data_IF_437457310406
#
_entry.id   IF_437457310406
#
_cell.length_a   1.000
_cell.length_b   1.000
_cell.length_c   1.000
_cell.angle_alpha   90.00
_cell.angle_beta   90.00
_cell.angle_gamma   90.00
#
_symmetry.space_group_name_H-M   'P 1'
#
loop_
_entity.id
_entity.type
_entity.pdbx_description
1 polymer ?
#
# COMPACT_ATOMS: atom_id res chain seq x y z
N UNK A 1 -19.34 -12.91 5.18
CA UNK A 1 -19.65 -12.50 4.10
C UNK A 1 -20.08 -13.15 2.88
N UNK A 2 -21.06 -12.87 1.82
CA UNK A 2 -21.36 -13.59 0.56
C UNK A 2 -20.22 -13.75 -0.60
N UNK A 3 -20.35 -14.74 -1.04
CA UNK A 3 -19.32 -15.44 -1.89
C UNK A 3 -19.05 -14.45 -3.07
N UNK A 4 -20.21 -13.82 -3.65
CA UNK A 4 -19.49 -12.15 -4.45
C UNK A 4 -18.49 -11.56 -3.46
N UNK A 5 -19.02 -11.04 -2.39
CA UNK A 5 -17.82 -10.09 -1.65
C UNK A 5 -16.62 -10.96 -1.59
N UNK A 6 -16.32 -11.91 -1.82
CA UNK A 6 -14.91 -12.86 -1.37
C UNK A 6 -14.46 -12.99 -2.68
N UNK A 7 -15.18 -12.86 -4.09
CA UNK A 7 -14.74 -12.64 -5.55
C UNK A 7 -14.08 -11.36 -5.81
N UNK A 8 -14.91 -10.15 -5.15
CA UNK A 8 -14.63 -8.71 -5.52
C UNK A 8 -13.53 -8.21 -4.85
N UNK A 9 -13.07 -8.67 -4.21
CA UNK A 9 -12.24 -8.45 -2.54
C UNK A 9 -10.83 -8.78 -3.26
N UNK A 10 -10.93 -10.07 -3.67
CA UNK A 10 -9.12 -10.41 -4.62
C UNK A 10 -9.22 -9.37 -6.20
N UNK A 11 -10.29 -9.51 -6.33
CA UNK A 11 -9.71 -8.09 -7.69
C UNK A 11 -9.82 -6.54 -7.44
N UNK A 12 -9.78 -6.31 -6.06
CA UNK A 12 -9.61 -4.75 -5.59
C UNK A 12 -8.02 -4.91 -4.93
N UNK A 13 -7.49 -5.85 -4.90
CA UNK A 13 -5.90 -5.54 -4.11
C UNK A 13 -5.02 -6.61 -4.53
N UNK A 14 -4.08 -6.12 -4.66
CA UNK A 14 -2.85 -7.09 -5.39
C UNK A 14 -1.68 -6.45 -4.33
N UNK A 15 -1.07 -8.23 -3.57
CA UNK A 15 -0.15 -8.29 -3.13
C UNK A 15 1.65 -8.39 -3.45
N UNK A 16 1.91 -7.73 -3.11
CA UNK A 16 3.36 -7.86 -3.42
C UNK A 16 4.75 -7.94 -2.60
N UNK A 17 5.92 -8.08 -3.17
CA UNK A 17 6.90 -7.92 -2.78
C UNK A 17 8.02 -7.08 -3.24
N UNK A 18 8.96 -6.30 -3.10
CA UNK A 18 9.89 -5.87 -3.62
C UNK A 18 11.47 -6.19 -2.47
N UNK A 19 12.44 -7.11 -2.87
CA UNK A 19 13.48 -7.30 -2.59
C UNK A 19 14.75 -6.49 -2.68
N UNK A 20 15.36 -6.41 -1.10
CA UNK A 20 16.60 -5.31 -1.32
C UNK A 20 17.82 -6.38 -0.83
N UNK A 21 17.62 -7.28 -0.45
CA UNK A 21 18.87 -8.28 -0.33
C UNK A 21 18.55 -9.91 -0.76
N UNK A 22 19.53 -10.64 -1.20
CA UNK A 22 18.85 -11.66 -2.03
C UNK A 22 18.28 -12.68 -1.29
N UNK A 23 17.98 -13.17 -1.81
CA UNK A 23 16.54 -14.12 -1.06
C UNK A 23 16.55 -15.49 -1.98
N UNK A 24 17.61 -16.62 -1.36
CA UNK A 24 17.53 -17.84 -1.82
C UNK A 24 16.73 -18.64 -1.30
N UNK A 25 16.67 -20.03 -1.30
CA UNK A 25 15.09 -20.43 -0.96
C UNK A 25 15.52 -21.03 0.14
N UNK A 26 16.81 -21.06 0.98
CA UNK A 26 17.25 -21.21 2.43
C UNK A 26 16.58 -19.97 2.94
N UNK A 27 16.64 -19.04 2.63
CA UNK A 27 16.57 -17.51 3.30
C UNK A 27 14.99 -17.39 3.32
N UNK A 28 14.34 -18.73 2.67
CA UNK A 28 12.93 -18.52 3.30
C UNK A 28 11.97 -17.11 2.87
N UNK A 29 12.21 -17.11 1.30
CA UNK A 29 11.52 -16.30 0.64
C UNK A 29 9.52 -16.79 0.37
N UNK A 30 8.85 -15.75 0.45
CA UNK A 30 7.35 -16.41 0.50
C UNK A 30 6.92 -18.01 0.00
N UNK A 31 6.38 -18.27 0.69
CA UNK A 31 5.41 -19.94 0.10
C UNK A 31 4.40 -19.32 -0.61
N UNK A 32 4.02 -19.82 -2.10
CA UNK A 32 2.71 -19.59 -2.49
C UNK A 32 2.55 -20.62 -2.93
N UNK A 33 1.05 -20.92 -3.00
CA UNK A 33 0.37 -22.54 -3.44
C UNK A 33 -0.45 -22.16 -4.79
N UNK A 34 0.02 -22.40 -5.89
CA UNK A 34 0.38 -21.52 -7.77
C UNK A 34 -1.34 -22.27 -7.76
N UNK A 35 -2.74 -21.50 -8.10
CA UNK A 35 -3.98 -21.67 -8.75
C UNK A 35 -4.85 -21.86 -7.01
N UNK A 36 -4.32 -21.91 -6.05
CA UNK A 36 -5.14 -21.92 -5.21
C UNK A 36 -6.36 -20.56 -4.91
N UNK A 37 -6.07 -19.47 -5.23
CA UNK A 37 -6.93 -18.16 -5.28
C UNK A 37 -8.24 -18.57 -5.92
N UNK A 38 -8.23 -19.80 -7.03
CA UNK A 38 -9.57 -20.06 -7.58
C UNK A 38 -10.47 -20.69 -6.73
N UNK A 39 -10.20 -21.08 -5.60
CA UNK A 39 -10.92 -22.23 -4.16
C UNK A 39 -11.68 -20.82 -3.69
N UNK A 40 -12.83 -21.22 -3.91
CA UNK A 40 -13.52 -19.67 -2.98
C UNK A 40 -13.89 -19.53 -1.65
N UNK A 41 -14.11 -21.14 -1.56
CA UNK A 41 -13.82 -21.49 0.15
C UNK A 41 -12.48 -21.29 0.74
N UNK A 42 -11.39 -20.55 0.13
CA UNK A 42 -9.99 -20.80 0.49
C UNK A 42 -10.05 -19.59 1.79
N UNK A 43 -10.52 -18.72 2.14
CA UNK A 43 -10.71 -17.81 3.39
C UNK A 43 -10.92 -18.04 4.16
N UNK A 44 -11.74 -19.52 4.53
CA UNK A 44 -12.35 -20.02 5.40
C UNK A 44 -11.57 -21.20 5.62
N UNK A 45 -10.73 -22.31 4.66
CA UNK A 45 -10.18 -23.02 4.79
C UNK A 45 -8.82 -23.31 4.92
N UNK A 46 -8.42 -22.15 5.26
CA UNK A 46 -6.95 -21.85 5.55
C UNK A 46 -6.52 -22.34 6.70
N UNK A 47 -7.83 -22.45 7.95
CA UNK A 47 -7.22 -23.23 9.32
C UNK A 47 -7.80 -24.63 9.50
N UNK A 48 -7.83 -25.15 8.39
CA UNK A 48 -8.54 -26.79 8.84
C UNK A 48 -6.85 -27.51 8.30
N UNK A 49 -6.27 -28.28 8.89
CA UNK A 49 -5.43 -29.34 9.02
C UNK A 49 -5.41 -29.69 7.12
N UNK A 50 -6.04 -30.11 7.08
CA UNK A 50 -6.01 -30.68 5.49
C UNK A 50 -5.35 -29.47 4.07
N UNK A 51 -6.01 -28.57 4.86
CA UNK A 51 -5.40 -27.73 3.53
C UNK A 51 -4.18 -26.76 3.77
N UNK A 52 -3.64 -26.82 5.31
CA UNK A 52 -1.96 -27.07 6.02
C UNK A 52 -1.76 -27.79 5.33
N UNK A 53 -1.47 -28.82 5.40
CA UNK A 53 -0.89 -29.72 5.05
C UNK A 53 -0.69 -29.72 3.26
N UNK A 54 -1.78 -30.06 2.55
CA UNK A 54 -1.72 -29.33 1.49
C UNK A 54 -0.66 -28.48 1.03
N UNK A 55 -1.24 -27.43 1.51
CA UNK A 55 -0.04 -26.12 1.23
C UNK A 55 1.17 -26.41 1.67
N UNK A 56 1.54 -26.90 2.92
CA UNK A 56 3.09 -27.30 2.80
C UNK A 56 3.79 -28.35 2.00
N UNK A 57 2.96 -29.66 1.64
CA UNK A 57 3.34 -30.32 0.64
C UNK A 57 3.61 -29.83 -0.90
N UNK A 58 3.11 -28.66 -1.15
CA UNK A 58 2.64 -28.08 -2.62
C UNK A 58 3.14 -27.07 -2.70
N UNK A 59 3.17 -26.21 -2.01
CA UNK A 59 4.12 -24.76 -2.04
C UNK A 59 5.28 -25.01 -2.60
N UNK A 60 5.49 -23.47 -3.16
CA UNK A 60 5.90 -23.01 -4.37
C UNK A 60 6.66 -21.69 -3.55
N UNK A 61 8.35 -21.80 -3.79
CA UNK A 61 9.26 -20.60 -3.32
C UNK A 61 10.26 -20.34 -4.35
N UNK A 62 10.38 -18.88 -4.88
CA UNK A 62 11.20 -18.33 -6.22
C UNK A 62 12.49 -18.05 -5.23
N UNK A 63 13.61 -17.98 -5.47
CA UNK A 63 14.89 -17.47 -5.31
C UNK A 63 14.73 -16.00 -6.04
N UNK A 64 14.87 -14.64 -5.31
CA UNK A 64 15.06 -13.58 -5.30
C UNK A 64 16.23 -13.00 -5.45
N UNK A 65 16.71 -12.16 -6.34
CA UNK A 65 17.79 -11.10 -6.40
C UNK A 65 17.24 -9.76 -5.95
N UNK A 66 18.72 -8.96 -5.27
CA UNK A 66 18.09 -8.17 -5.28
C UNK A 66 17.49 -6.92 -6.50
N UNK A 67 16.49 -6.45 -5.98
CA UNK A 67 15.50 -5.78 -6.96
C UNK A 67 14.39 -6.33 -7.57
N UNK A 68 14.48 -7.68 -7.44
CA UNK A 68 13.44 -8.69 -8.17
C UNK A 68 12.13 -7.90 -7.33
N UNK A 69 10.80 -8.20 -8.03
CA UNK A 69 9.68 -7.92 -7.38
C UNK A 69 8.72 -9.30 -7.62
N UNK A 70 7.92 -10.05 -6.62
CA UNK A 70 6.60 -10.48 -6.71
C UNK A 70 5.40 -10.36 -6.71
N UNK A 71 4.69 -9.83 -7.41
CA UNK A 71 3.41 -9.52 -7.19
C UNK A 71 2.13 -10.98 -7.34
N UNK A 72 0.77 -11.33 -6.33
CA UNK A 72 -0.04 -12.26 -6.10
C UNK A 72 -1.40 -11.62 -6.00
N UNK A 73 -2.45 -12.52 -6.37
CA UNK A 73 -3.45 -11.89 -5.66
C UNK A 73 -3.68 -12.50 -4.64
N UNK A 74 -4.05 -11.53 -3.62
CA UNK A 74 -3.76 -12.25 -1.92
C UNK A 74 -5.00 -13.35 -1.67
N UNK A 75 -6.37 -13.68 -2.61
CA UNK A 75 -6.78 -14.91 -1.66
C UNK A 75 -5.98 -16.31 -2.84
N UNK A 76 -4.56 -16.08 -2.56
CA UNK A 76 -3.65 -16.78 -3.36
C UNK A 76 -3.47 -17.51 -1.74
N UNK A 77 -2.99 -19.05 -1.34
CA UNK A 77 -2.79 -19.09 -0.70
C UNK A 77 -1.35 -19.48 -0.13
N UNK A 78 -0.88 -18.30 0.87
CA UNK A 78 0.23 -18.09 0.79
C UNK A 78 0.84 -18.08 2.48
N UNK A 79 2.50 -18.02 2.87
CA UNK A 79 3.31 -17.68 3.80
C UNK A 79 4.66 -17.13 4.05
N UNK A 80 4.96 -16.78 4.78
CA UNK A 80 6.68 -16.34 5.07
C UNK A 80 7.04 -17.78 5.04
N UNK A 81 8.50 -17.95 4.43
CA UNK A 81 9.39 -18.98 4.24
C UNK A 81 9.79 -18.91 5.96
N UNK A 82 10.48 -20.16 6.47
CA UNK A 82 11.50 -19.94 7.44
C UNK A 82 12.69 -19.67 6.36
N UNK A 83 13.81 -18.52 7.76
CA UNK A 83 15.21 -18.49 7.09
C UNK A 83 15.67 -19.42 7.82
N UNK A 84 16.21 -20.02 6.76
CA UNK A 84 17.19 -21.37 7.85
C UNK A 84 18.51 -20.99 7.97
N UNK A 85 18.88 -20.34 6.65
CA UNK A 85 20.28 -19.30 7.00
C UNK A 85 20.63 -18.73 8.83
N UNK A 86 22.07 -18.46 8.71
CA UNK A 86 22.39 -17.67 9.79
C UNK A 86 23.27 -16.41 9.53
N UNK A 87 23.63 -16.00 7.78
CA UNK A 87 23.84 -14.88 7.64
C UNK A 87 22.98 -14.45 6.43
N UNK A 88 22.37 -14.25 6.65
CA UNK A 88 21.27 -13.56 5.63
C UNK A 88 19.89 -13.11 6.17
N UNK A 89 20.22 -11.52 6.54
CA UNK A 89 19.01 -10.70 6.64
C UNK A 89 18.44 -10.26 5.56
N UNK A 90 17.40 -10.99 5.61
CA UNK A 90 15.83 -10.63 4.48
C UNK A 90 15.47 -9.53 4.83
N UNK A 91 15.59 -8.23 3.85
CA UNK A 91 15.22 -7.16 3.64
C UNK A 91 14.28 -6.67 1.79
N UNK A 92 13.35 -6.28 2.06
CA UNK A 92 12.05 -6.31 1.46
C UNK A 92 11.21 -5.69 1.33
N UNK A 93 10.99 -4.94 0.72
CA UNK A 93 8.91 -3.98 0.72
C UNK A 93 8.26 -4.76 1.00
N UNK A 94 7.07 -4.90 1.19
CA UNK A 94 6.10 -5.59 1.41
C UNK A 94 5.22 -4.40 0.77
N UNK A 95 4.53 -4.64 -0.53
CA UNK A 95 3.37 -4.26 -1.19
C UNK A 95 1.87 -4.28 -1.16
N UNK A 96 1.22 -3.82 -0.01
CA UNK A 96 -0.60 -3.94 -0.11
C UNK A 96 -1.13 -2.47 -1.49
N UNK A 97 -1.34 -3.22 -2.85
CA UNK A 97 -1.97 -1.99 -3.62
C UNK A 97 -3.57 -2.32 -3.51
N UNK A 98 -4.09 -1.47 -3.03
CA UNK A 98 -5.43 -1.27 -3.49
C UNK A 98 -6.12 -0.77 -4.75
N UNK A 99 -7.50 -1.12 -5.01
CA UNK A 99 -7.63 -0.18 -6.25
C UNK A 99 -8.56 1.33 -5.71
N UNK A 100 -9.02 2.20 -6.23
CA UNK A 100 -9.23 2.98 -6.22
C UNK A 100 -10.64 3.21 -5.79
N UNK A 101 -11.41 2.13 -6.08
CA UNK A 101 -12.72 1.11 -5.82
C UNK A 101 -12.88 0.38 -4.39
N UNK A 102 -11.86 0.26 -4.16
CA UNK A 102 -11.75 -0.43 -2.68
C UNK A 102 -10.73 0.17 -1.56
N UNK A 103 -11.62 -0.21 -0.32
CA UNK A 103 -10.74 0.52 0.41
C UNK A 103 -9.97 -0.54 1.28
N UNK A 104 -8.49 0.22 1.55
CA UNK A 104 -7.09 -0.45 1.64
C UNK A 104 -7.63 -1.22 3.63
N UNK A 105 -6.55 -2.48 3.55
CA UNK A 105 -6.96 -2.71 5.11
C UNK A 105 -6.48 -2.54 5.99
N UNK A 106 -5.69 -1.36 5.93
CA UNK A 106 -5.18 -0.19 7.23
C UNK A 106 -5.47 1.18 6.86
N UNK A 107 -5.54 1.91 7.74
CA UNK A 107 -5.65 2.92 8.30
C UNK A 107 -4.70 3.75 8.00
N UNK A 108 -4.27 4.23 6.85
CA UNK A 108 -3.34 5.19 7.16
C UNK A 108 -3.28 6.27 7.27
N UNK A 109 -2.27 6.81 8.36
CA UNK A 109 -2.61 8.65 8.58
C UNK A 109 -2.06 9.79 7.57
N UNK A 110 -2.34 9.58 6.23
CA UNK A 110 -1.91 10.12 5.19
C UNK A 110 -1.97 11.90 5.46
N UNK A 111 -2.49 12.35 6.32
CA UNK A 111 -2.14 13.63 6.49
C UNK A 111 -0.89 13.77 7.98
N UNK A 112 -0.73 13.05 8.71
CA UNK A 112 0.19 13.32 9.68
C UNK A 112 1.61 12.51 9.11
N UNK A 113 1.59 11.53 7.88
CA UNK A 113 2.89 11.56 6.97
C UNK A 113 3.32 12.67 6.50
N UNK A 114 2.06 13.23 5.53
CA UNK A 114 2.54 14.58 4.39
C UNK A 114 3.09 15.68 5.56
N UNK A 115 2.55 16.15 6.82
CA UNK A 115 2.84 16.81 7.85
C UNK A 115 4.16 16.50 8.07
N UNK A 116 4.89 15.68 8.55
CA UNK A 116 5.94 14.88 9.27
C UNK A 116 7.07 14.63 8.00
N UNK A 117 6.96 14.95 6.74
CA UNK A 117 7.86 14.77 6.24
C UNK A 117 8.06 16.24 5.16
N UNK A 118 7.03 16.88 5.28
CA UNK A 118 7.23 18.71 4.93
C UNK A 118 8.08 19.07 4.59
N UNK A 119 8.78 19.16 5.84
CA UNK A 119 9.99 19.66 6.28
C UNK A 119 11.34 19.96 5.06
N UNK A 120 11.08 17.83 4.83
CA UNK A 120 12.31 17.41 4.16
C UNK A 120 12.48 17.44 2.12
N UNK A 121 10.87 17.64 2.85
CA UNK A 121 10.17 18.07 1.19
C UNK A 121 10.38 19.24 0.74
N UNK A 122 10.46 20.12 1.64
CA UNK A 122 11.10 21.79 1.45
C UNK A 122 12.39 21.89 0.94
N UNK A 123 13.07 21.20 1.87
CA UNK A 123 14.80 21.42 1.55
C UNK A 123 14.90 20.52 0.07
N UNK A 124 14.47 19.58 -0.03
CA UNK A 124 14.36 18.92 -1.61
C UNK A 124 14.38 19.59 -2.65
N UNK A 125 12.88 20.44 -2.57
CA UNK A 125 12.40 21.53 -3.49
C UNK A 125 13.29 22.11 -3.59
N UNK A 126 13.81 23.31 -2.53
CA UNK A 126 14.68 24.28 -2.59
C UNK A 126 16.28 23.74 -3.33
N UNK A 127 16.86 22.73 -3.39
CA UNK A 127 17.51 22.09 -3.88
C UNK A 127 17.23 21.51 -5.92
N UNK A 128 16.20 21.93 -5.93
CA UNK A 128 15.66 21.36 -7.21
C UNK A 128 15.58 19.59 -7.65
N UNK A 129 15.67 18.81 -6.81
CA UNK A 129 15.60 17.84 -6.51
C UNK A 129 14.31 17.22 -6.68
N UNK A 130 13.25 17.78 -6.22
CA UNK A 130 11.99 17.42 -5.91
C UNK A 130 11.51 16.86 -7.26
N UNK A 131 10.77 15.36 -7.17
CA UNK A 131 9.87 14.24 -8.11
C UNK A 131 8.85 14.24 -7.52
N UNK A 132 8.14 13.97 -8.83
CA UNK A 132 6.37 12.95 -8.18
C UNK A 132 6.44 12.30 -7.54
N UNK A 133 7.71 11.07 -7.34
CA UNK A 133 7.82 9.96 -6.78
C UNK A 133 8.05 10.97 -4.77
N UNK A 134 8.80 11.42 -4.58
CA UNK A 134 8.61 12.16 -3.72
C UNK A 134 7.15 12.69 -3.13
N UNK A 135 6.53 13.22 -3.86
CA UNK A 135 4.99 13.41 -3.86
C UNK A 135 4.10 12.17 -3.45
N UNK A 136 4.29 11.28 -4.30
CA UNK A 136 3.66 10.32 -4.35
C UNK A 136 3.68 9.28 -3.35
N UNK A 137 4.78 8.99 -2.50
CA UNK A 137 4.96 8.52 -1.28
C UNK A 137 4.63 9.25 0.05
N UNK A 138 4.99 10.45 0.19
CA UNK A 138 4.40 11.66 0.87
C UNK A 138 2.98 11.91 1.09
N UNK A 139 2.08 11.74 0.20
CA UNK A 139 0.61 11.96 0.39
C UNK A 139 -0.60 11.20 -0.07
N UNK A 140 -1.69 10.87 0.13
CA UNK A 140 -2.75 10.24 -1.27
C UNK A 140 -2.90 11.13 -2.25
N UNK A 141 -3.07 10.45 -3.34
CA UNK A 141 -3.11 10.77 -4.77
C UNK A 141 -4.89 10.59 -5.10
N UNK A 142 -5.61 10.01 -4.49
CA UNK A 142 -6.94 9.60 -4.13
C UNK A 142 -7.59 10.41 -3.56
N UNK A 143 -9.13 11.24 -3.91
CA UNK A 143 -9.28 12.78 -3.56
C UNK A 143 -10.54 12.39 -2.47
N UNK A 144 -10.68 10.90 -2.87
CA UNK A 144 -11.75 10.40 -1.59
C UNK A 144 -11.33 9.51 -0.92
N UNK A 145 -12.79 8.97 0.05
CA UNK A 145 -13.84 10.18 0.72
C UNK A 145 -13.97 11.48 0.47
N UNK A 146 -14.99 12.44 0.25
CA UNK A 146 -14.84 13.85 0.44
C UNK A 146 -16.11 13.66 1.21
N UNK A 147 -16.52 15.10 1.96
CA UNK A 147 -17.81 15.29 1.98
C UNK A 147 -17.99 16.60 0.88
N UNK A 148 -18.89 16.15 0.21
CA UNK A 148 -19.35 17.45 -0.96
C UNK A 148 -20.45 18.24 -0.57
N UNK A 149 -21.03 18.42 1.11
CA UNK A 149 -21.29 19.81 1.47
C UNK A 149 -20.55 20.32 1.78
N UNK A 150 -19.65 20.27 2.17
CA UNK A 150 -18.70 20.92 3.09
C UNK A 150 -17.05 20.62 2.29
N UNK A 151 -16.60 19.87 1.35
CA UNK A 151 -15.35 19.79 0.34
C UNK A 151 -16.08 19.85 -1.26
N UNK A 152 -17.01 20.88 -1.53
CA UNK A 152 -17.28 20.32 -3.03
C UNK A 152 -16.25 20.32 -3.73
N UNK A 153 -16.39 20.01 -5.14
CA UNK A 153 -16.05 20.03 -6.34
C UNK A 153 -16.08 21.32 -7.08
N UNK A 154 -14.94 22.56 -6.81
CA UNK A 154 -15.38 23.68 -7.18
C UNK A 154 -14.92 23.74 -8.73
N UNK A 155 -13.27 23.20 -8.94
CA UNK A 155 -13.14 23.56 -10.45
C UNK A 155 -12.72 21.55 -11.51
N UNK A 156 -13.58 21.13 -11.19
CA UNK A 156 -13.19 19.57 -11.67
C UNK A 156 -14.43 18.60 -11.06
N UNK A 157 -14.21 17.18 -11.51
CA UNK A 157 -14.62 16.20 -10.99
C UNK A 157 -14.73 16.15 -10.21
N UNK A 158 -13.43 16.28 -8.88
CA UNK A 158 -13.40 15.58 -7.62
C UNK A 158 -12.74 17.31 -6.79
N UNK A 159 -12.76 17.41 -5.77
CA UNK A 159 -11.55 17.60 -4.97
C UNK A 159 -10.25 17.57 -5.31
N UNK A 160 -9.48 18.65 -4.59
CA UNK A 160 -7.81 18.66 -4.52
C UNK A 160 -7.53 17.36 -3.68
N UNK A 161 -6.62 16.50 -4.60
CA UNK A 161 -6.02 15.77 -3.60
C UNK A 161 -5.27 16.13 -2.68
N UNK A 162 -4.77 15.24 -1.70
CA UNK A 162 -3.85 15.92 -0.32
C UNK A 162 -2.26 16.01 -1.77
N UNK A 163 -1.70 15.06 -2.86
CA UNK A 163 -0.60 15.82 -3.53
C UNK A 163 -0.72 16.34 -4.01
N UNK A 164 -2.12 16.90 -4.48
CA UNK A 164 -2.32 18.33 -5.48
C UNK A 164 -1.86 18.97 -4.71
N UNK A 165 -2.16 19.19 -3.04
CA UNK A 165 -2.02 20.88 -2.23
C UNK A 165 -0.63 20.71 -1.88
N UNK A 166 -0.22 19.28 -1.39
CA UNK A 166 1.36 19.08 -1.01
C UNK A 166 2.23 20.13 -2.44
N UNK A 167 1.80 19.33 -3.41
CA UNK A 167 3.05 20.25 -4.46
C UNK A 167 2.50 21.74 -5.01
N UNK A 168 1.29 22.60 -4.42
CA UNK A 168 1.13 23.49 -4.38
C UNK A 168 1.36 24.08 -3.13
N UNK A 169 1.61 23.67 -2.34
CA UNK A 169 2.48 24.10 -1.16
C UNK A 169 3.78 24.19 -0.93
N UNK A 170 4.22 22.96 -1.82
CA UNK A 170 6.15 23.66 -2.03
C UNK A 170 6.22 24.51 -3.37
N UNK A 171 5.56 24.55 -4.87
CA UNK A 171 5.53 25.31 -5.50
C UNK A 171 5.38 26.92 -4.81
N UNK A 172 4.69 26.84 -3.63
CA UNK A 172 4.53 28.37 -2.99
C UNK A 172 4.95 29.00 -2.31
N UNK A 173 5.89 28.09 -1.15
CA UNK A 173 6.87 28.38 -0.37
C UNK A 173 6.33 28.48 0.81
N UNK A 174 5.27 27.44 0.98
CA UNK A 174 4.09 27.72 2.41
C UNK A 174 5.21 26.92 3.53
N UNK A 175 4.64 27.91 4.72
CA UNK A 175 5.69 27.38 6.02
C UNK A 175 5.11 25.80 6.22
N UNK A 176 5.67 25.01 6.99
CA UNK A 176 5.41 24.06 7.50
C UNK A 176 4.25 23.80 8.55
N UNK A 177 3.98 25.38 9.14
CA UNK A 177 2.84 25.06 9.93
C UNK A 177 1.49 25.39 9.13
N UNK A 178 0.99 26.44 7.98
CA UNK A 178 0.61 26.54 7.20
C UNK A 178 0.26 25.69 6.82
N UNK A 179 0.98 24.53 6.35
CA UNK A 179 0.93 23.26 5.30
C UNK A 179 0.22 22.57 6.66
N UNK A 180 0.73 22.33 7.40
CA UNK A 180 0.21 21.77 8.04
C UNK A 180 -1.47 21.82 8.93
N UNK A 181 -1.89 23.27 8.97
CA UNK A 181 -2.92 24.16 9.10
C UNK A 181 -3.94 23.47 8.01
N UNK A 182 -3.95 23.76 6.47
CA UNK A 182 -4.12 23.41 5.78
C UNK A 182 -4.27 21.94 5.75
N UNK A 183 -3.75 21.12 5.68
CA UNK A 183 -4.03 19.29 6.05
C UNK A 183 -5.10 19.26 6.87
N UNK A 184 -5.15 19.55 8.07
CA UNK A 184 -5.91 19.86 9.46
C UNK A 184 -6.98 20.44 9.12
N UNK A 185 -7.23 21.25 8.04
CA UNK A 185 -8.54 21.68 7.75
C UNK A 185 -9.24 20.69 6.43
N UNK A 186 -8.59 20.35 5.66
CA UNK A 186 -8.92 19.13 4.50
C UNK A 186 -9.45 18.22 4.86
N UNK A 187 -8.42 17.51 6.46
CA UNK A 187 -9.15 16.52 7.04
C UNK A 187 -10.63 17.15 8.04
N UNK A 188 -11.02 17.68 8.57
CA UNK A 188 -12.43 18.76 9.10
C UNK A 188 -13.26 18.92 7.91
N UNK A 189 -12.79 19.09 6.55
CA UNK A 189 -13.86 19.39 5.94
C UNK A 189 -14.60 18.15 5.35
N UNK A 190 -13.64 16.71 4.86
CA UNK A 190 -13.90 15.67 4.51
C UNK A 190 -14.61 14.55 5.80
N UNK A 191 -15.09 15.24 6.78
CA UNK A 191 -15.57 14.79 8.06
C UNK A 191 -17.03 14.26 7.98
N UNK A 192 -17.83 13.00 7.72
CA UNK A 192 -19.21 13.43 8.19
C UNK A 192 -19.93 14.75 8.57
N UNK A 193 -19.74 14.87 9.56
CA UNK A 193 -20.22 15.79 10.76
C UNK A 193 -19.18 16.08 11.69
#
# INVERSE_FOLDING_TARGET
YPAHVHRLSQALTLQGAVVHTAMPIEAGPTMLLPGSQRFLAGYLAWRDDRFKQHFATNQVQLALEPGDAVFFNPGLHHGAGENRTTDIDRMGNLLQISSAFGVPMEAVDWPGIAIATYPVLQQIADSGQITEDHIAVCASGYPWPSNLDTDPSTAGLAPPSMQAILRQALAGGTTAQDFANAMAALTQRRKPY
#
